data_IF_804440031107
#
_entry.id   IF_804440031107
#
_cell.length_a   1.000
_cell.length_b   1.000
_cell.length_c   1.000
_cell.angle_alpha   90.00
_cell.angle_beta   90.00
_cell.angle_gamma   90.00
#
_symmetry.space_group_name_H-M   'P 1'
#
loop_
_entity.id
_entity.type
_entity.pdbx_description
1 polymer ?
#
# COMPACT_ATOMS: atom_id res chain seq x y z
N UNK A 1 -15.89 -0.12 -16.87
CA UNK A 1 -14.72 -0.38 -16.96
C UNK A 1 -14.26 -1.05 -15.22
N UNK A 2 -13.88 -2.26 -15.39
CA UNK A 2 -13.52 -2.87 -13.97
C UNK A 2 -12.08 -2.35 -13.55
N UNK A 3 -11.75 -2.03 -12.49
CA UNK A 3 -10.33 -1.75 -12.13
C UNK A 3 -9.43 -3.14 -11.90
N UNK A 4 -8.64 -3.85 -13.26
CA UNK A 4 -8.26 -5.25 -12.45
C UNK A 4 -6.55 -5.03 -12.92
N UNK A 5 -6.16 -5.43 -11.75
CA UNK A 5 -4.68 -5.98 -11.56
C UNK A 5 -4.33 -7.22 -12.31
N UNK A 6 -3.59 -7.06 -13.32
CA UNK A 6 -2.60 -7.88 -14.21
C UNK A 6 -1.09 -8.10 -13.85
N UNK A 7 -1.05 -9.32 -13.97
CA UNK A 7 0.19 -9.65 -13.03
C UNK A 7 0.83 -10.85 -14.34
N UNK A 8 1.85 -10.63 -14.88
CA UNK A 8 3.00 -11.38 -15.98
C UNK A 8 3.79 -12.05 -15.31
N UNK A 9 4.27 -12.08 -14.14
CA UNK A 9 5.00 -12.98 -13.49
C UNK A 9 6.54 -12.48 -14.06
N UNK A 10 6.62 -11.01 -14.20
CA UNK A 10 7.89 -10.54 -15.07
C UNK A 10 8.38 -10.08 -13.90
N UNK A 11 9.81 -9.39 -13.37
CA UNK A 11 10.33 -8.48 -12.30
C UNK A 11 9.62 -7.33 -12.32
N UNK A 12 9.14 -6.67 -12.98
CA UNK A 12 8.66 -5.08 -13.52
C UNK A 12 6.81 -5.05 -12.66
N UNK A 13 6.38 -6.42 -12.03
CA UNK A 13 5.21 -6.69 -11.58
C UNK A 13 5.17 -6.13 -10.39
N UNK A 14 5.97 -5.83 -9.84
CA UNK A 14 6.12 -5.01 -8.53
C UNK A 14 6.03 -3.26 -8.73
N UNK A 15 6.41 -3.02 -9.51
CA UNK A 15 6.18 -1.78 -10.05
C UNK A 15 4.85 -1.71 -11.02
N UNK A 16 4.30 -2.33 -11.12
CA UNK A 16 3.00 -1.95 -11.82
C UNK A 16 1.61 -2.05 -10.84
N UNK A 17 2.16 -2.60 -9.35
CA UNK A 17 0.95 -2.33 -8.42
C UNK A 17 1.85 -1.70 -7.32
N UNK A 18 2.91 -1.04 -7.34
CA UNK A 18 2.80 0.29 -6.83
C UNK A 18 2.70 1.58 -7.12
N UNK A 19 2.20 1.20 -8.61
CA UNK A 19 1.68 2.70 -9.09
C UNK A 19 0.78 2.73 -8.86
N UNK A 20 -0.28 1.74 -9.00
CA UNK A 20 -1.70 1.47 -8.83
C UNK A 20 -2.01 1.89 -7.09
N UNK A 21 -0.73 1.25 -6.22
CA UNK A 21 -1.07 1.64 -5.03
C UNK A 21 -0.98 3.15 -4.94
N UNK A 22 0.20 3.93 -5.24
CA UNK A 22 0.40 5.18 -5.22
C UNK A 22 -0.58 6.62 -6.16
N UNK A 23 -1.18 5.85 -6.98
CA UNK A 23 -2.06 6.74 -8.32
C UNK A 23 -3.05 5.79 -8.59
N UNK A 24 -4.40 5.71 -7.32
CA UNK A 24 -5.47 4.78 -7.88
C UNK A 24 -6.07 5.31 -8.81
N UNK A 25 -6.59 6.68 -8.42
CA UNK A 25 -7.18 7.76 -9.83
C UNK A 25 -6.93 8.19 -10.94
N UNK A 26 -5.56 8.53 -10.56
CA UNK A 26 -3.99 8.63 -11.35
C UNK A 26 -3.49 8.35 -12.82
N UNK A 27 -4.39 7.88 -13.72
CA UNK A 27 -3.92 6.69 -14.70
C UNK A 27 -2.46 7.73 -15.46
N UNK A 28 -2.77 8.72 -15.67
CA UNK A 28 -1.32 9.14 -16.13
C UNK A 28 -0.36 9.26 -15.48
N UNK A 29 -0.13 9.48 -13.87
CA UNK A 29 1.10 8.95 -13.25
C UNK A 29 1.52 7.62 -13.38
N UNK A 30 0.65 6.71 -13.39
CA UNK A 30 0.37 5.31 -13.21
C UNK A 30 0.86 4.70 -14.09
N UNK A 31 1.06 4.98 -15.70
CA UNK A 31 1.48 5.55 -16.81
C UNK A 31 3.07 5.62 -16.60
N UNK A 32 3.05 6.83 -16.33
CA UNK A 32 4.67 7.69 -16.80
C UNK A 32 5.76 6.14 -15.70
N UNK A 33 5.12 6.35 -14.54
CA UNK A 33 6.23 5.52 -13.39
C UNK A 33 6.13 4.25 -13.74
N UNK A 34 5.69 3.21 -14.73
CA UNK A 34 5.27 1.88 -15.46
C UNK A 34 6.66 2.21 -16.39
N UNK A 35 6.58 3.25 -17.84
CA UNK A 35 7.24 3.33 -18.16
C UNK A 35 8.52 3.59 -18.19
N UNK A 36 8.53 4.58 -16.70
CA UNK A 36 10.11 4.80 -16.48
C UNK A 36 10.86 3.55 -16.15
N UNK A 37 10.04 2.50 -15.16
CA UNK A 37 10.70 1.68 -14.75
C UNK A 37 10.67 0.11 -15.85
N UNK A 38 9.33 0.26 -17.03
CA UNK A 38 10.02 -0.64 -17.93
C UNK A 38 11.27 -0.23 -18.53
N UNK A 39 11.25 0.86 -18.62
CA UNK A 39 12.86 1.20 -19.35
C UNK A 39 13.88 1.23 -18.82
N UNK A 40 14.19 1.44 -17.69
CA UNK A 40 14.83 0.51 -16.58
C UNK A 40 15.39 -0.47 -16.73
N UNK A 41 14.35 -1.18 -16.45
CA UNK A 41 14.39 -2.36 -16.49
C UNK A 41 15.41 -3.12 -17.77
N UNK A 42 14.79 -2.70 -19.03
CA UNK A 42 15.28 -2.65 -20.14
C UNK A 42 16.80 -2.70 -20.27
N UNK A 43 17.31 -1.55 -20.07
CA UNK A 43 18.57 -0.92 -20.46
C UNK A 43 19.53 -1.95 -19.27
N UNK A 44 19.44 -1.98 -17.77
CA UNK A 44 19.72 -2.48 -17.19
C UNK A 44 20.41 -4.26 -17.58
N UNK A 45 19.46 -5.30 -18.64
CA UNK A 45 19.58 -6.37 -18.68
C UNK A 45 20.95 -6.63 -19.80
N UNK A 46 22.43 -7.43 -19.90
CA UNK A 46 23.44 -7.90 -20.70
C UNK A 46 22.41 -8.21 -21.71
N UNK A 47 23.00 -7.69 -23.27
CA UNK A 47 22.35 -7.83 -24.42
C UNK A 47 22.53 -9.47 -24.93
N UNK A 48 21.98 -10.08 -24.28
CA UNK A 48 21.59 -11.34 -24.69
C UNK A 48 20.82 -11.70 -25.39
N UNK A 49 19.83 -11.20 -26.67
CA UNK A 49 19.18 -11.90 -27.22
C UNK A 49 17.73 -11.64 -26.71
N UNK A 50 17.37 -9.68 -26.85
CA UNK A 50 15.65 -9.77 -26.93
C UNK A 50 15.91 -8.38 -27.61
N UNK A 51 15.50 -7.68 -28.71
CA UNK A 51 15.28 -6.59 -29.24
C UNK A 51 13.43 -6.66 -28.36
N UNK A 52 13.57 -6.02 -27.76
CA UNK A 52 12.38 -5.30 -26.47
C UNK A 52 12.86 -3.79 -26.91
N UNK A 53 12.14 -3.47 -28.11
CA UNK A 53 11.81 -2.31 -28.30
C UNK A 53 10.78 -1.71 -27.72
N UNK A 54 11.01 -0.58 -26.62
CA UNK A 54 9.94 0.15 -26.10
C UNK A 54 8.96 0.14 -27.41
N UNK A 55 7.90 -0.37 -27.21
CA UNK A 55 6.46 0.03 -27.64
C UNK A 55 6.50 0.71 -27.92
N UNK A 56 5.38 1.40 -29.09
CA UNK A 56 4.93 2.98 -29.28
C UNK A 56 4.48 3.42 -27.96
N UNK A 57 3.82 2.85 -26.88
CA UNK A 57 3.26 3.34 -25.81
C UNK A 57 3.83 3.74 -24.67
N UNK A 58 5.53 2.88 -24.85
CA UNK A 58 6.17 3.13 -23.67
C UNK A 58 6.74 3.96 -23.69
N UNK A 59 7.32 4.55 -25.06
CA UNK A 59 7.81 6.05 -25.42
C UNK A 59 6.95 7.09 -25.28
N UNK A 60 5.67 7.02 -25.98
CA UNK A 60 4.85 7.83 -25.67
C UNK A 60 4.40 8.30 -23.81
N UNK A 61 4.07 7.56 -22.98
CA UNK A 61 4.36 7.44 -22.07
C UNK A 61 5.30 8.20 -21.28
N UNK A 62 6.36 7.98 -22.15
CA UNK A 62 7.51 8.51 -21.22
C UNK A 62 7.91 10.06 -21.87
N UNK A 63 7.55 10.42 -22.89
CA UNK A 63 7.76 11.89 -23.62
C UNK A 63 6.57 12.38 -22.64
N UNK A 64 5.37 12.33 -22.66
CA UNK A 64 4.44 13.10 -21.52
C UNK A 64 4.71 12.60 -20.27
N UNK A 65 5.38 12.04 -19.42
CA UNK A 65 5.71 11.85 -18.23
C UNK A 65 6.36 13.26 -17.35
N UNK A 66 6.22 13.25 -16.22
CA UNK A 66 6.92 14.40 -15.66
C UNK A 66 8.44 14.06 -15.26
N UNK A 67 9.02 15.07 -15.02
CA UNK A 67 10.42 15.02 -15.05
C UNK A 67 10.46 13.92 -13.69
N UNK A 68 11.03 12.85 -13.14
CA UNK A 68 11.25 12.05 -12.67
C UNK A 68 11.89 12.88 -11.34
N UNK A 69 11.89 13.60 -11.05
CA UNK A 69 12.11 14.16 -9.49
C UNK A 69 10.84 14.49 -9.25
N UNK A 70 10.45 15.36 -9.90
CA UNK A 70 8.76 15.78 -9.55
C UNK A 70 7.91 14.05 -9.34
N UNK A 71 8.32 13.08 -10.23
CA UNK A 71 7.58 12.74 -10.02
C UNK A 71 7.32 11.49 -8.82
N UNK A 72 9.34 11.24 -7.91
CA UNK A 72 9.26 10.70 -6.96
C UNK A 72 8.72 11.57 -5.86
N UNK A 73 8.68 12.96 -6.26
CA UNK A 73 8.02 13.88 -4.67
C UNK A 73 6.19 13.43 -4.52
N UNK A 74 5.80 13.38 -6.04
CA UNK A 74 4.49 12.73 -5.69
C UNK A 74 4.09 11.45 -5.30
N UNK A 75 5.37 10.16 -5.58
CA UNK A 75 5.24 9.12 -4.89
C UNK A 75 5.32 8.88 -3.73
N UNK A 76 6.57 9.89 -3.08
CA UNK A 76 6.19 10.21 -1.47
C UNK A 76 5.50 10.22 -0.76
N UNK A 77 4.76 11.41 -1.43
CA UNK A 77 3.60 12.29 -0.88
C UNK A 77 2.20 10.99 -0.74
N UNK A 78 1.87 10.19 -1.88
CA UNK A 78 1.07 9.26 -1.93
C UNK A 78 1.46 7.79 -1.53
N UNK A 79 2.82 7.70 -1.15
CA UNK A 79 3.13 6.60 0.32
C UNK A 79 2.79 7.03 1.11
N UNK A 80 2.79 8.01 1.57
CA UNK A 80 2.31 8.59 3.02
C UNK A 80 1.25 8.23 3.32
N UNK A 81 -0.28 9.02 2.19
CA UNK A 81 -1.53 8.85 2.19
C UNK A 81 -1.68 7.97 2.52
N UNK A 82 -1.49 6.84 1.42
CA UNK A 82 -2.02 5.40 1.46
C UNK A 82 -0.88 4.37 2.88
N UNK A 83 -0.08 4.82 2.99
CA UNK A 83 0.61 4.18 4.59
C UNK A 83 -0.69 4.58 5.36
N UNK A 84 -0.98 5.67 5.62
CA UNK A 84 -2.44 6.16 6.50
C UNK A 84 -3.72 5.49 6.38
N UNK A 85 -3.50 4.84 5.35
CA UNK A 85 -5.23 4.61 5.30
C UNK A 85 -4.60 2.74 5.71
N UNK A 86 -3.88 1.98 4.77
CA UNK A 86 -2.92 0.89 4.84
C UNK A 86 -3.30 0.47 6.65
N UNK A 87 -2.96 1.63 7.68
CA UNK A 87 -2.59 1.03 8.75
C UNK A 87 -4.45 1.18 9.35
N UNK A 88 -4.76 2.08 8.75
CA UNK A 88 -6.47 2.26 9.14
C UNK A 88 -6.91 0.73 9.29
N UNK A 89 -6.95 0.58 8.10
CA UNK A 89 -7.74 -0.78 7.70
C UNK A 89 -7.17 -2.03 8.24
N UNK A 90 -5.64 -2.00 8.45
CA UNK A 90 -5.05 -3.33 9.17
C UNK A 90 -5.10 -3.19 10.91
N UNK A 91 -5.64 -2.12 11.36
CA UNK A 91 -5.92 -1.63 12.74
C UNK A 91 -7.54 -2.28 12.73
N UNK A 92 -8.43 -1.99 12.42
CA UNK A 92 -9.41 -2.65 11.84
C UNK A 92 -9.65 -3.65 11.83
N UNK A 93 -9.21 -4.80 10.70
CA UNK A 93 -9.06 -6.18 11.11
C UNK A 93 -7.94 -6.59 12.27
N UNK A 94 -7.39 -6.20 12.63
CA UNK A 94 -6.62 -6.72 13.75
C UNK A 94 -7.57 -6.27 15.54
N UNK A 95 -8.27 -4.99 15.43
CA UNK A 95 -9.52 -5.00 16.32
C UNK A 95 -10.57 -6.01 16.47
N UNK A 96 -10.93 -6.47 15.05
CA UNK A 96 -11.55 -7.37 14.35
C UNK A 96 -11.46 -8.93 15.17
N UNK A 97 -9.81 -9.31 14.93
CA UNK A 97 -9.10 -10.88 15.46
C UNK A 97 -9.43 -10.48 16.77
N UNK A 98 -9.03 -9.37 17.53
CA UNK A 98 -9.04 -9.01 19.18
C UNK A 98 -10.77 -9.09 19.49
N UNK A 99 -11.88 -8.96 19.12
CA UNK A 99 -12.59 -9.47 19.68
C UNK A 99 -13.33 -7.99 20.21
N UNK A 100 -12.78 -7.00 19.93
CA UNK A 100 -12.56 -5.87 20.83
C UNK A 100 -14.03 -5.13 20.57
N UNK A 101 -14.84 -4.31 21.45
CA UNK A 101 -16.18 -4.30 21.39
C UNK A 101 -16.12 -2.94 20.88
N UNK A 102 -15.19 -2.13 21.18
CA UNK A 102 -15.33 -0.60 19.95
C UNK A 102 -14.23 -0.99 18.56
N UNK A 103 -14.61 -2.00 17.65
CA UNK A 103 -14.00 -1.98 16.14
C UNK A 103 -14.59 -0.95 15.20
N UNK A 104 -14.50 0.50 15.47
CA UNK A 104 -15.02 1.73 15.29
C UNK A 104 -13.74 2.21 14.44
N UNK A 105 -14.33 3.22 13.48
CA UNK A 105 -13.01 3.65 12.28
C UNK A 105 -12.66 5.20 13.18
N UNK A 106 -13.54 5.23 14.03
CA UNK A 106 -13.10 6.23 14.83
C UNK A 106 -11.41 6.12 15.60
N UNK A 107 -11.65 4.75 16.24
CA UNK A 107 -10.32 4.19 16.78
C UNK A 107 -9.41 4.19 16.19
N UNK A 108 -9.49 3.08 15.12
CA UNK A 108 -8.42 3.13 13.70
C UNK A 108 -7.63 4.22 13.49
N UNK A 109 -8.86 5.32 13.27
CA UNK A 109 -7.80 6.27 13.27
C UNK A 109 -7.12 7.03 14.16
N UNK A 110 -7.30 6.86 15.51
CA UNK A 110 -6.74 7.17 16.20
C UNK A 110 -5.40 6.27 16.57
N UNK A 111 -5.28 5.01 16.03
CA UNK A 111 -4.21 4.46 16.15
C UNK A 111 -3.55 4.36 15.26
N UNK A 112 -3.95 4.52 13.76
CA UNK A 112 -3.07 5.15 12.94
C UNK A 112 -2.40 6.17 13.24
N UNK A 113 -2.95 7.69 13.45
CA UNK A 113 -2.60 8.88 14.08
C UNK A 113 -1.20 8.89 14.70
N UNK A 114 -1.49 7.35 16.46
CA UNK A 114 -0.51 7.22 16.91
C UNK A 114 0.83 6.35 16.36
N UNK A 115 0.40 5.50 15.54
CA UNK A 115 1.44 4.89 14.22
C UNK A 115 2.31 6.16 13.80
N UNK A 116 1.43 6.83 13.14
CA UNK A 116 2.35 8.38 12.35
C UNK A 116 2.96 9.36 12.85
N UNK A 117 3.36 9.38 14.47
CA UNK A 117 3.92 10.04 15.14
C UNK A 117 5.15 8.86 15.80
N UNK A 118 4.47 7.73 15.29
CA UNK A 118 5.77 7.13 16.31
C UNK A 118 7.21 6.46 14.72
N UNK A 119 6.96 6.69 13.57
CA UNK A 119 7.48 6.20 12.69
C UNK A 119 7.89 7.41 11.86
N UNK A 120 9.02 7.30 11.68
CA UNK A 120 9.94 8.08 10.81
C UNK A 120 9.41 7.86 9.31
N UNK A 121 8.45 8.28 8.83
CA UNK A 121 7.21 8.24 7.67
C UNK A 121 8.23 9.38 6.66
N UNK A 122 9.70 8.91 6.52
CA UNK A 122 10.44 9.53 5.02
C UNK A 122 10.68 10.72 5.74
N UNK A 123 12.26 11.58 5.51
CA UNK A 123 12.82 12.64 6.17
C UNK A 123 11.92 13.69 5.44
N UNK A 124 10.53 14.13 6.42
CA UNK A 124 10.01 15.10 5.97
C UNK A 124 8.96 15.46 7.19
N UNK A 125 8.76 16.92 7.35
CA UNK A 125 8.19 17.27 8.51
C UNK A 125 7.07 16.70 8.82
N UNK A 126 6.54 16.61 9.97
CA UNK A 126 5.25 15.87 10.94
C UNK A 126 4.15 16.30 10.24
N UNK A 127 3.64 15.47 9.56
CA UNK A 127 2.48 15.34 8.61
C UNK A 127 1.46 15.70 9.56
N UNK A 128 0.81 17.11 9.76
CA UNK A 128 -0.29 17.24 11.30
C UNK A 128 -1.39 16.76 10.18
N UNK A 129 -1.73 15.53 11.01
CA UNK A 129 -2.81 14.57 10.73
C UNK A 129 -4.20 14.75 11.20
N UNK A 130 -4.71 15.79 10.74
CA UNK A 130 -5.86 15.93 11.51
C UNK A 130 -7.23 15.17 11.07
N UNK A 131 -8.50 14.91 12.03
CA UNK A 131 -9.18 14.12 11.27
C UNK A 131 -9.72 13.77 9.83
N UNK A 132 -9.62 15.28 9.80
CA UNK A 132 -10.26 16.13 8.34
C UNK A 132 -9.71 15.49 7.31
N UNK A 133 -8.55 15.21 7.35
CA UNK A 133 -7.33 14.90 6.40
C UNK A 133 -7.42 13.75 6.36
N UNK A 134 -7.00 12.62 7.01
CA UNK A 134 -7.19 11.65 7.07
C UNK A 134 -8.42 11.06 6.41
N UNK A 135 -9.86 11.34 6.37
CA UNK A 135 -10.94 11.19 6.04
C UNK A 135 -10.54 11.41 4.26
N UNK A 136 -9.82 12.49 4.26
CA UNK A 136 -9.77 12.67 2.70
C UNK A 136 -8.88 11.76 1.98
N UNK A 137 -8.00 10.94 2.47
CA UNK A 137 -7.17 10.24 2.44
C UNK A 137 -7.80 8.93 2.25
N UNK A 138 -8.17 8.19 3.21
CA UNK A 138 -9.45 7.71 3.18
C UNK A 138 -10.53 7.10 1.63
N UNK A 139 -10.75 8.07 1.62
CA UNK A 139 -11.57 8.55 0.18
C UNK A 139 -11.01 8.45 -0.93
N UNK A 140 -10.12 9.32 -1.06
CA UNK A 140 -8.55 9.12 -1.79
C UNK A 140 -8.04 7.26 -2.81
N UNK A 141 -7.94 6.90 -1.43
CA UNK A 141 -7.28 5.60 -1.54
C UNK A 141 -7.99 4.78 -1.02
N UNK A 142 -9.44 4.52 -0.91
CA UNK A 142 -10.10 3.50 -0.60
C UNK A 142 -10.42 1.90 -1.07
N UNK A 143 -10.18 2.61 -2.47
CA UNK A 143 -9.97 1.58 -3.96
C UNK A 143 -9.21 0.67 -3.96
N UNK A 144 -7.68 1.02 -3.39
CA UNK A 144 -6.11 0.03 -3.15
C UNK A 144 -6.06 0.05 -1.75
N UNK A 145 -6.76 0.47 -0.25
CA UNK A 145 -6.78 0.15 0.94
C UNK A 145 -6.39 -1.18 1.48
N UNK A 146 -6.46 -2.16 0.52
CA UNK A 146 -5.94 -3.73 0.77
C UNK A 146 -4.65 -3.99 0.76
N UNK A 147 -4.21 -3.70 -0.56
CA UNK A 147 -2.76 -3.11 -1.11
C UNK A 147 -2.24 -2.68 0.20
N UNK A 148 -2.63 -1.32 0.60
CA UNK A 148 -1.56 -0.98 1.63
C UNK A 148 -1.58 -1.39 2.89
N UNK A 149 -2.92 -1.67 3.43
CA UNK A 149 -3.01 -3.03 4.48
C UNK A 149 -2.05 -4.09 4.44
N UNK A 150 -2.20 -4.62 3.56
CA UNK A 150 -1.29 -5.71 3.18
C UNK A 150 0.37 -5.25 3.37
N UNK A 151 0.59 -4.57 2.94
CA UNK A 151 1.98 -3.65 2.18
C UNK A 151 2.67 -3.65 4.05
N UNK A 152 1.40 -2.66 4.77
CA UNK A 152 1.72 -2.61 6.22
C UNK A 152 1.65 -4.21 7.49
N UNK A 153 1.06 -4.76 7.06
CA UNK A 153 1.01 -6.19 7.93
C UNK A 153 2.48 -6.86 7.61
N UNK A 154 2.70 -6.83 6.39
CA UNK A 154 3.91 -7.67 4.89
C UNK A 154 5.28 -6.70 5.24
N UNK A 155 5.25 -6.01 6.55
CA UNK A 155 6.95 -5.14 6.41
C UNK A 155 8.35 -5.34 6.42
N UNK A 156 8.00 -7.00 6.52
CA UNK A 156 9.15 -7.61 6.54
C UNK A 156 9.32 -8.30 5.04
N UNK A 157 8.66 -7.83 4.02
CA UNK A 157 8.74 -8.62 2.40
C UNK A 157 8.77 -7.41 2.30
N UNK A 158 9.78 -6.85 1.28
CA UNK A 158 9.87 -6.20 -0.28
C UNK A 158 9.40 -6.67 -1.12
N UNK A 159 8.93 -6.77 -2.17
CA UNK A 159 8.00 -6.92 -3.44
C UNK A 159 8.47 -6.61 -4.46
N UNK A 160 8.83 -5.16 -4.01
CA UNK A 160 9.44 -3.99 -5.65
C UNK A 160 10.93 -4.05 -5.65
N UNK A 161 11.38 -4.95 -5.25
CA UNK A 161 12.99 -4.98 -5.36
C UNK A 161 13.54 -6.01 -6.16
N UNK A 162 14.38 -5.78 -6.93
CA UNK A 162 14.41 -6.63 -8.16
C UNK A 162 15.51 -7.74 -7.64
N UNK A 163 14.83 -8.31 -6.29
CA UNK A 163 16.04 -9.70 -5.68
C UNK A 163 15.56 -10.90 -6.49
N UNK A 164 16.01 -12.34 -5.94
CA UNK A 164 15.31 -13.19 -6.60
C UNK A 164 14.45 -13.64 -5.92
N UNK A 165 13.72 -13.27 -5.01
CA UNK A 165 12.70 -13.72 -3.90
C UNK A 165 11.14 -12.42 -4.10
N UNK A 166 11.67 -11.59 -4.86
CA UNK A 166 10.30 -11.09 -5.49
C UNK A 166 9.37 -11.10 -5.79
N UNK A 167 9.43 -12.17 -7.14
CA UNK A 167 8.24 -12.89 -7.12
C UNK A 167 7.75 -13.63 -6.43
N UNK A 168 8.40 -14.18 -5.19
CA UNK A 168 8.19 -15.34 -3.79
C UNK A 168 7.11 -14.14 -2.91
N UNK A 169 7.82 -13.21 -2.75
CA UNK A 169 7.19 -12.22 -1.98
C UNK A 169 6.01 -11.36 -2.57
N UNK A 170 5.87 -11.15 -3.84
CA UNK A 170 4.91 -10.83 -4.68
C UNK A 170 3.86 -11.71 -4.52
N UNK A 171 3.60 -13.15 -4.83
CA UNK A 171 2.73 -13.91 -4.39
C UNK A 171 2.25 -13.81 -2.94
N UNK A 172 2.87 -13.88 -1.68
CA UNK A 172 2.64 -13.74 -0.43
C UNK A 172 2.02 -11.95 -0.23
N UNK A 173 2.26 -11.24 -0.90
CA UNK A 173 1.50 -9.79 -0.40
C UNK A 173 0.44 -9.79 -1.48
N UNK A 174 0.11 -10.35 -2.27
CA UNK A 174 -1.53 -10.57 -3.20
C UNK A 174 -1.95 -11.21 -2.21
N UNK A 175 -1.59 -12.48 -2.31
CA UNK A 175 -2.36 -12.94 -0.64
C UNK A 175 -2.98 -12.45 0.26
N UNK A 176 -2.25 -11.56 1.23
CA UNK A 176 -2.45 -10.74 1.92
C UNK A 176 -3.43 -9.64 1.40
N UNK A 177 -3.41 -9.25 0.31
CA UNK A 177 -3.62 -8.26 -0.14
C UNK A 177 -5.49 -8.89 -0.67
N UNK A 178 -5.73 -9.64 -0.59
CA UNK A 178 -6.83 -10.48 -0.80
C UNK A 178 -7.54 -10.79 0.77
N UNK A 179 -7.06 -11.38 1.46
CA UNK A 179 -7.65 -11.28 3.00
C UNK A 179 -8.09 -9.86 3.03
N UNK A 180 -7.36 -9.12 2.91
CA UNK A 180 -7.25 -7.34 3.53
C UNK A 180 -8.68 -6.65 2.30
N UNK A 181 -8.51 -7.28 1.12
CA UNK A 181 -9.93 -6.87 0.36
C UNK A 181 -11.34 -7.64 0.59
N UNK A 182 -11.01 -9.08 0.98
CA UNK A 182 -12.35 -9.56 1.60
C UNK A 182 -12.81 -9.02 2.59
N UNK A 183 -11.76 -8.93 3.98
CA UNK A 183 -12.22 -7.99 5.16
C UNK A 183 -12.78 -6.66 4.98
N UNK A 184 -12.11 -5.73 3.56
CA UNK A 184 -12.61 -4.53 3.97
C UNK A 184 -13.75 -4.08 3.32
N UNK A 185 -14.25 -5.78 1.95
CA UNK A 185 -15.16 -5.64 1.80
C UNK A 185 -16.83 -5.99 2.17
N UNK A 186 -16.46 -6.32 3.32
CA UNK A 186 -17.67 -7.18 4.20
C UNK A 186 -17.66 -6.38 5.42
N UNK A 187 -16.52 -6.13 5.98
CA UNK A 187 -16.62 -5.38 7.65
C UNK A 187 -17.25 -3.96 7.67
N UNK A 188 -18.11 -3.67 8.31
CA UNK A 188 -18.97 -2.71 8.75
C UNK A 188 -18.76 -2.55 10.50
N UNK A 189 -18.06 -0.73 10.32
CA UNK A 189 -17.43 -0.61 11.56
C UNK A 189 -18.63 -0.31 12.75
N UNK A 190 -18.41 -0.64 13.73
CA UNK A 190 -19.54 -0.17 14.88
C UNK A 190 -19.42 1.56 15.24
N UNK A 191 -20.82 2.21 15.73
CA UNK A 191 -21.08 3.23 15.20
C UNK A 191 -20.79 3.64 13.97
N UNK A 192 -20.98 3.08 12.88
CA UNK A 192 -21.08 3.71 11.50
C UNK A 192 -22.55 4.27 11.38
N UNK A 193 -22.76 5.41 10.63
CA UNK A 193 -23.90 6.08 10.50
C UNK A 193 -24.32 5.81 9.23
N UNK A 194 -23.61 4.88 8.24
CA UNK A 194 -23.94 4.08 7.11
C UNK A 194 -23.78 2.88 6.89
N UNK A 195 -24.11 1.86 7.24
CA UNK A 195 -24.31 0.36 7.34
C UNK A 195 -23.48 -0.28 5.96
N UNK A 196 -22.67 0.83 5.53
CA UNK A 196 -21.52 0.41 4.41
C UNK A 196 -20.35 -0.35 4.74
N UNK A 197 -19.41 -1.22 3.75
CA UNK A 197 -17.84 -1.47 3.74
C UNK A 197 -17.63 -0.36 3.95
N UNK A 198 -15.82 -0.94 4.47
CA UNK A 198 -14.67 0.11 4.26
C UNK A 198 -14.63 0.06 2.67
N UNK A 199 -14.74 -0.32 1.96
CA UNK A 199 -13.99 -0.77 0.76
C UNK A 199 -14.98 -1.05 -0.31
N UNK A 200 -15.81 -0.33 -1.43
CA UNK A 200 -16.62 -0.68 -2.32
C UNK A 200 -16.14 -1.95 -3.24
N UNK A 201 -16.90 -2.95 -3.28
CA UNK A 201 -16.49 -3.38 -4.27
C UNK A 201 -16.43 -3.04 -5.80
N UNK A 202 -17.02 -2.45 -6.34
CA UNK A 202 -17.01 -2.03 -7.43
C UNK A 202 -16.28 -0.89 -7.92
N UNK A 203 -15.36 -0.23 -6.85
CA UNK A 203 -14.92 0.85 -7.15
C UNK A 203 -12.98 -0.07 -6.56
N UNK A 204 -13.08 -0.74 -6.33
CA UNK A 204 -11.98 -1.22 -5.52
C UNK A 204 -10.73 -1.91 -7.29
N UNK A 205 -9.74 -2.13 -6.55
CA UNK A 205 -8.72 -2.66 -7.86
C UNK A 205 -8.49 -3.73 -7.70
N UNK A 206 -8.94 -4.88 -8.13
CA UNK A 206 -9.51 -6.15 -7.97
C UNK A 206 -8.19 -7.36 -8.66
N UNK A 207 -7.63 -8.06 -7.59
CA UNK A 207 -6.52 -9.22 -7.77
C UNK A 207 -6.77 -10.04 -8.76
N UNK A 208 -5.53 -10.63 -9.57
CA UNK A 208 -6.00 -11.35 -10.39
C UNK A 208 -6.63 -12.47 -9.89
N UNK A 209 -6.83 -13.46 -11.07
CA UNK A 209 -7.62 -14.58 -10.77
C UNK A 209 -6.73 -15.43 -10.12
N UNK A 210 -7.62 -16.48 -9.36
CA UNK A 210 -6.76 -17.75 -8.44
C UNK A 210 -5.70 -16.97 -7.01
N UNK A 211 -5.92 -15.54 -6.69
CA UNK A 211 -5.33 -15.31 -5.84
C UNK A 211 -6.50 -15.29 -4.57
N UNK A 212 -5.75 -16.68 -3.66
CA UNK A 212 -6.98 -16.99 -2.57
C UNK A 212 -6.67 -16.33 -1.31
N UNK A 213 -7.42 -15.53 -0.40
CA UNK A 213 -6.92 -15.35 0.71
C UNK A 213 -6.38 -16.42 1.93
N UNK A 214 -5.28 -15.96 2.87
CA UNK A 214 -4.94 -16.29 3.70
C UNK A 214 -5.77 -16.27 4.82
N UNK A 215 -5.58 -17.27 5.89
CA UNK A 215 -5.56 -16.67 7.92
C UNK A 215 -4.77 -15.90 7.69
N UNK A 216 -4.74 -14.67 8.72
CA UNK A 216 -4.22 -13.85 9.64
C UNK A 216 -4.02 -14.01 10.91
N UNK A 217 -3.04 -14.15 11.68
CA UNK A 217 -2.91 -14.33 13.10
C UNK A 217 -2.74 -13.20 13.38
N UNK A 218 -2.61 -12.76 14.71
CA UNK A 218 -1.99 -11.07 15.44
C UNK A 218 -0.49 -11.42 15.38
N UNK A 219 0.30 -12.82 14.76
CA UNK A 219 1.62 -12.49 14.74
C UNK A 219 2.28 -12.19 13.43
N UNK A 220 1.21 -11.92 12.96
CA UNK A 220 1.36 -11.54 11.76
C UNK A 220 1.38 -9.44 11.66
N UNK A 221 0.98 -8.99 12.61
CA UNK A 221 1.15 -7.45 12.64
C UNK A 221 2.47 -6.99 13.20
N UNK A 222 2.72 -5.78 13.54
CA UNK A 222 3.77 -5.64 13.96
C UNK A 222 3.60 -4.98 15.17
N UNK A 223 4.20 -5.43 16.13
CA UNK A 223 4.04 -5.40 17.84
C UNK A 223 3.64 -3.99 18.18
N UNK A 224 4.19 -2.99 17.60
CA UNK A 224 3.62 -1.52 17.68
C UNK A 224 2.19 -1.17 17.10
N UNK A 225 1.68 -1.83 16.35
CA UNK A 225 0.05 -1.81 15.86
C UNK A 225 -0.69 -2.32 17.00
N UNK A 226 -0.35 -3.54 17.59
CA UNK A 226 -0.87 -4.59 17.99
C UNK A 226 -0.83 -3.99 19.66
N UNK A 227 0.43 -3.13 20.04
CA UNK A 227 0.42 -2.15 21.36
C UNK A 227 -0.54 -0.93 21.63
N UNK A 228 -0.86 -0.39 20.13
CA UNK A 228 -1.35 0.90 20.07
C UNK A 228 -2.90 0.48 19.95
N UNK A 229 -3.53 -0.50 19.41
CA UNK A 229 -4.78 -1.19 19.15
C UNK A 229 -5.19 -2.06 21.05
N UNK A 230 -4.16 -2.07 21.68
CA UNK A 230 -4.75 -2.89 22.89
C UNK A 230 -4.57 -1.15 23.92
N UNK A 231 -4.26 -0.05 23.06
CA UNK A 231 -4.25 1.05 23.95
C UNK A 231 -3.27 1.32 24.93
N UNK A 232 -1.91 0.61 24.62
CA UNK A 232 -0.68 0.69 25.80
C UNK A 232 -0.22 2.17 24.70
N UNK A 233 0.48 2.90 25.73
CA UNK A 233 0.54 4.43 25.65
C UNK A 233 2.18 3.80 25.70
N UNK A 234 2.65 3.56 24.55
CA UNK A 234 4.47 3.43 24.16
C UNK A 234 4.77 4.47 23.50
N UNK A 235 4.60 5.94 23.20
CA UNK A 235 5.29 7.19 22.93
C UNK A 235 6.35 7.05 24.01
N UNK A 236 6.71 7.00 25.38
CA UNK A 236 7.90 6.69 25.84
C UNK A 236 9.13 5.76 25.44
N UNK A 237 8.71 4.81 24.61
CA UNK A 237 9.68 3.31 24.46
C UNK A 237 10.36 4.05 23.04
N UNK A 238 9.79 4.89 22.15
CA UNK A 238 9.56 4.44 20.80
C UNK A 238 11.21 5.41 20.53
N UNK A 239 12.12 5.97 21.07
CA UNK A 239 13.40 6.34 20.53
C UNK A 239 14.42 5.39 20.42
N UNK A 240 14.14 4.25 20.42
CA UNK A 240 15.12 3.33 20.03
C UNK A 240 14.93 1.99 18.60
N UNK A 241 13.66 1.93 18.39
CA UNK A 241 13.40 0.74 17.10
C UNK A 241 12.51 1.50 16.44
N UNK A 242 13.10 1.94 15.25
CA UNK A 242 12.04 1.70 13.75
C UNK A 242 13.24 2.78 13.04
N UNK A 243 14.20 1.64 12.38
CA UNK A 243 15.09 2.62 11.43
C UNK A 243 14.63 1.96 10.50
N UNK A 244 14.56 3.02 9.69
CA UNK A 244 14.76 3.27 7.97
C UNK A 244 14.22 2.47 7.56
N UNK A 245 13.22 2.08 6.80
CA UNK A 245 12.90 1.00 5.65
C UNK A 245 11.71 1.25 4.26
N UNK A 246 11.28 2.50 4.44
CA UNK A 246 10.27 2.86 3.35
C UNK A 246 10.68 3.53 2.29
N UNK A 247 11.82 4.20 2.53
CA UNK A 247 12.98 4.92 1.77
C UNK A 247 13.31 4.16 0.34
N UNK A 248 14.26 3.21 0.95
CA UNK A 248 15.08 2.56 -0.03
C UNK A 248 14.17 1.51 -0.87
N UNK A 249 13.08 1.47 -0.64
CA UNK A 249 12.46 0.49 -1.42
C UNK A 249 11.67 1.32 -2.38
N UNK A 250 11.72 3.10 -2.77
CA UNK A 250 11.52 3.54 -4.11
C UNK A 250 12.59 4.24 -4.44
N UNK A 251 14.20 3.92 -4.16
CA UNK A 251 14.98 4.06 -4.96
C UNK A 251 15.37 2.56 -5.75
#
# INVERSE_FOLDING_TARGET
>A
MSNRIVIRNTPVDGYIIQSIMNFPTNKHLRDSWQAIHFARASLGSPAENNTSQAGDEVLCALIDAPAFSQLQINVAESTRKGVVVGDILASLYLMHLLELPDCSLSRAIQVSSKLAKSSEYGAGPETPYSERTIKTYIKEFASVAHLWAAFRISAHFSFANSTQDSAKNLAKFLVLSETCYQFGCSFVPHGAQYKYPIIKTEDAWVLPEGTSPSELTMDDFPDIMLDFVRGKDITALTNSFILGRVYSQCQ
#
